data_IF_651909716859
#
_entry.id   IF_651909716859
#
_cell.length_a   1.000
_cell.length_b   1.000
_cell.length_c   1.000
_cell.angle_alpha   90.00
_cell.angle_beta   90.00
_cell.angle_gamma   90.00
#
_symmetry.space_group_name_H-M   'P 1'
#
loop_
_entity.id
_entity.type
_entity.pdbx_description
1 polymer ?
#
# COMPACT_ATOMS: atom_id res chain seq x y z
N UNK A 1 8.02 15.53 -2.77
CA UNK A 1 6.36 14.70 -3.26
C UNK A 1 6.82 13.22 -2.55
N UNK A 2 5.80 12.57 -1.95
CA UNK A 2 6.06 11.30 -1.37
C UNK A 2 3.99 10.78 -1.61
N UNK A 3 3.74 9.25 -1.71
CA UNK A 3 2.39 8.98 -2.33
C UNK A 3 2.39 7.43 -1.10
N UNK A 4 1.13 7.20 -1.13
CA UNK A 4 1.07 6.00 -0.65
C UNK A 4 -0.12 4.91 -1.53
N UNK A 5 0.03 3.46 -1.53
CA UNK A 5 -0.61 3.00 -2.19
C UNK A 5 -0.96 1.84 -0.93
N UNK A 6 -2.28 1.13 -1.57
CA UNK A 6 -2.54 -0.36 -0.66
C UNK A 6 -1.68 -1.04 -1.21
N UNK A 7 -1.41 -2.31 0.23
CA UNK A 7 -0.89 -3.97 -0.49
C UNK A 7 -1.78 -4.16 -1.47
N UNK A 8 -1.12 -5.94 -1.99
CA UNK A 8 -2.13 -6.69 -2.32
C UNK A 8 -2.53 -7.36 -1.74
N UNK A 9 -3.18 -8.80 -1.61
CA UNK A 9 -3.50 -10.05 -1.58
C UNK A 9 -2.41 -11.57 -1.64
N UNK A 10 -2.52 -11.28 -2.98
CA UNK A 10 -1.71 -12.04 -3.75
C UNK A 10 -0.32 -11.57 -3.29
N UNK A 11 0.32 -12.45 -3.28
CA UNK A 11 2.24 -12.44 -2.92
C UNK A 11 2.87 -13.64 -4.32
N UNK A 12 3.81 -12.51 -4.53
CA UNK A 12 4.78 -13.42 -5.20
C UNK A 12 6.42 -13.53 -4.20
N UNK A 13 6.66 -14.68 -4.22
CA UNK A 13 8.32 -14.93 -3.25
C UNK A 13 9.36 -16.04 -4.16
N UNK A 14 8.97 -16.00 -5.75
CA UNK A 14 9.54 -17.00 -6.52
C UNK A 14 10.37 -16.11 -7.36
N UNK A 15 9.92 -15.30 -8.23
CA UNK A 15 10.17 -14.36 -9.23
C UNK A 15 11.59 -13.64 -9.15
N UNK A 16 12.82 -13.69 -9.74
CA UNK A 16 13.87 -13.32 -9.34
C UNK A 16 14.27 -11.64 -9.26
N UNK A 17 14.52 -11.31 -8.39
CA UNK A 17 14.64 -10.08 -7.58
C UNK A 17 15.54 -8.76 -8.50
N UNK A 18 14.77 -8.07 -9.34
CA UNK A 18 15.67 -7.79 -10.09
C UNK A 18 16.97 -6.45 -9.49
N UNK A 19 16.84 -6.86 -7.86
CA UNK A 19 18.01 -5.93 -7.23
C UNK A 19 18.04 -6.74 -5.76
N UNK A 20 19.37 -6.51 -5.33
CA UNK A 20 19.54 -7.34 -3.65
C UNK A 20 19.88 -6.34 -3.01
N UNK A 21 19.15 -5.59 -3.11
CA UNK A 21 18.82 -4.24 -1.95
C UNK A 21 17.97 -4.16 -1.34
N UNK A 22 17.77 -4.02 0.23
CA UNK A 22 16.76 -4.24 1.37
C UNK A 22 17.21 -3.55 2.39
N UNK A 23 15.90 -3.18 2.63
CA UNK A 23 15.91 -2.36 4.04
C UNK A 23 14.72 -3.18 5.02
N UNK A 24 14.22 -2.97 6.44
CA UNK A 24 13.85 -3.69 7.39
C UNK A 24 12.77 -2.61 7.94
N UNK A 25 11.33 -3.23 7.91
CA UNK A 25 10.01 -2.51 8.38
C UNK A 25 10.58 -1.83 9.87
N UNK A 26 9.77 -0.41 9.99
CA UNK A 26 10.04 0.68 11.26
C UNK A 26 9.42 -0.18 12.29
N UNK A 27 7.64 -0.72 11.89
CA UNK A 27 7.42 -1.16 12.77
C UNK A 27 7.46 -3.38 13.33
N UNK A 28 8.69 -3.47 13.18
CA UNK A 28 8.47 -4.78 13.53
C UNK A 28 8.11 -5.71 15.01
N UNK A 29 8.43 -4.67 16.00
CA UNK A 29 7.46 -4.82 17.09
C UNK A 29 6.27 -5.15 17.46
N UNK A 30 5.69 -3.66 16.32
CA UNK A 30 4.09 -4.17 16.72
C UNK A 30 3.78 -5.06 15.05
N UNK A 31 4.48 -5.35 14.54
CA UNK A 31 3.86 -6.68 13.88
C UNK A 31 3.89 -7.67 14.77
N UNK A 32 5.33 -7.92 15.61
CA UNK A 32 5.38 -9.91 15.83
C UNK A 32 3.70 -9.72 17.41
N UNK A 33 3.65 -8.32 17.85
CA UNK A 33 2.28 -8.32 18.67
C UNK A 33 1.14 -8.78 17.74
N UNK A 34 0.75 -8.10 16.82
CA UNK A 34 0.13 -8.42 15.64
C UNK A 34 -0.46 -10.36 15.84
N UNK A 35 1.15 -10.32 15.11
CA UNK A 35 1.40 -11.83 14.86
C UNK A 35 0.80 -13.15 15.53
N UNK A 36 1.12 -12.46 16.97
CA UNK A 36 0.94 -13.31 18.35
C UNK A 36 -0.21 -13.81 18.19
N UNK A 37 -1.01 -12.93 18.10
CA UNK A 37 -2.75 -12.37 18.28
C UNK A 37 -3.01 -13.54 17.07
N UNK A 38 -2.68 -13.34 15.72
CA UNK A 38 -2.62 -14.24 14.86
C UNK A 38 -2.28 -15.91 14.67
N UNK A 39 -1.16 -16.14 15.30
CA UNK A 39 -0.91 -17.03 15.67
C UNK A 39 -1.51 -18.33 16.75
N UNK A 40 -2.50 -17.84 17.56
CA UNK A 40 -3.49 -18.78 18.33
C UNK A 40 -5.01 -19.13 17.70
N UNK A 41 -4.91 -17.94 16.64
CA UNK A 41 -6.11 -18.45 15.84
C UNK A 41 -6.24 -19.85 15.37
N UNK A 42 -7.22 -20.74 15.26
CA UNK A 42 -7.57 -21.96 14.76
C UNK A 42 -7.36 -21.66 13.55
N UNK A 43 -7.39 -22.46 12.02
CA UNK A 43 -8.17 -21.82 10.86
C UNK A 43 -9.48 -22.08 10.83
N UNK A 44 -10.22 -22.26 11.27
CA UNK A 44 -11.37 -21.89 11.36
C UNK A 44 -12.36 -20.55 11.74
N UNK A 45 -11.20 -20.41 12.59
CA UNK A 45 -11.47 -18.80 13.52
C UNK A 45 -10.79 -18.04 12.38
N UNK A 46 -10.04 -17.84 11.95
CA UNK A 46 -9.05 -17.57 10.51
C UNK A 46 -10.10 -16.93 9.08
N UNK A 47 -10.54 -18.19 8.76
CA UNK A 47 -11.57 -17.83 8.38
C UNK A 47 -12.60 -17.18 8.22
N UNK A 48 -13.22 -17.47 9.35
CA UNK A 48 -14.53 -16.08 9.98
C UNK A 48 -14.07 -14.96 10.37
N UNK A 49 -12.63 -14.84 10.68
CA UNK A 49 -11.91 -12.83 10.59
C UNK A 49 -11.86 -12.87 9.57
N UNK A 50 -11.35 -13.47 8.52
CA UNK A 50 -11.15 -13.00 7.16
C UNK A 50 -12.11 -13.37 6.01
N UNK A 51 -12.89 -13.59 6.16
CA UNK A 51 -13.95 -13.97 5.04
C UNK A 51 -13.50 -14.46 4.30
N UNK A 52 -12.40 -15.73 4.66
CA UNK A 52 -11.79 -15.95 3.49
C UNK A 52 -11.91 -18.31 3.32
N UNK A 53 -11.53 -18.37 2.23
CA UNK A 53 -12.23 -19.97 1.50
C UNK A 53 -10.98 -21.06 2.99
N UNK A 54 -11.44 -22.37 2.97
CA UNK A 54 -10.62 -23.02 4.14
C UNK A 54 -8.53 -22.99 3.37
N UNK A 55 -9.06 -23.20 2.14
CA UNK A 55 -7.62 -23.58 1.94
C UNK A 55 -6.71 -22.44 1.78
N UNK A 56 -7.45 -21.25 1.63
CA UNK A 56 -6.52 -19.80 1.93
C UNK A 56 -6.24 -19.59 3.42
N UNK A 57 -7.42 -19.92 4.75
CA UNK A 57 -7.12 -20.22 6.05
C UNK A 57 -6.02 -20.85 6.46
N UNK A 58 -5.82 -22.18 5.86
CA UNK A 58 -4.94 -23.31 6.43
C UNK A 58 -3.58 -22.62 5.76
N UNK A 59 -3.31 -22.15 4.83
CA UNK A 59 -2.15 -21.40 4.47
C UNK A 59 -1.59 -20.27 4.99
N UNK A 60 -2.74 -19.49 5.23
CA UNK A 60 -2.22 -18.25 5.99
C UNK A 60 -2.31 -18.54 7.53
N UNK A 61 -2.58 -19.72 8.26
CA UNK A 61 -2.42 -20.61 9.86
C UNK A 61 -1.00 -20.67 9.59
N UNK A 62 -0.63 -21.43 8.55
CA UNK A 62 0.89 -21.38 8.22
C UNK A 62 1.86 -20.50 8.52
N UNK A 63 1.52 -19.58 7.18
CA UNK A 63 2.24 -18.06 7.46
C UNK A 63 2.12 -17.49 8.54
N UNK A 64 0.98 -17.57 9.41
CA UNK A 64 1.47 -16.98 10.94
C UNK A 64 2.42 -18.13 12.17
N UNK A 65 2.29 -19.19 11.76
CA UNK A 65 3.30 -19.93 12.45
C UNK A 65 4.94 -19.90 11.88
N UNK A 66 4.76 -20.03 11.13
CA UNK A 66 6.32 -19.71 10.40
C UNK A 66 7.01 -18.18 10.41
N UNK A 67 5.62 -16.91 11.15
CA UNK A 67 6.72 -15.83 10.81
C UNK A 67 7.39 -15.52 11.77
N UNK A 68 8.43 -15.28 12.03
CA UNK A 68 9.75 -14.88 12.68
C UNK A 68 10.61 -13.71 12.93
N UNK A 69 11.57 -13.23 13.68
CA UNK A 69 12.23 -12.35 13.14
C UNK A 69 14.01 -12.96 13.65
N UNK A 70 15.09 -12.78 13.49
CA UNK A 70 15.07 -11.60 12.35
C UNK A 70 14.47 -12.02 10.68
N UNK A 71 14.32 -10.68 9.76
CA UNK A 71 14.09 -11.08 8.62
C UNK A 71 15.34 -11.26 7.82
N UNK A 72 15.59 -12.16 6.95
CA UNK A 72 16.67 -12.12 5.98
C UNK A 72 16.08 -12.51 4.64
N UNK A 73 17.08 -11.94 3.64
CA UNK A 73 16.91 -12.37 2.10
C UNK A 73 16.15 -13.68 2.06
N UNK A 74 16.60 -14.53 2.76
CA UNK A 74 16.03 -16.01 2.71
C UNK A 74 14.42 -16.02 3.34
N UNK A 75 14.29 -15.60 4.00
CA UNK A 75 12.63 -15.88 4.70
C UNK A 75 11.99 -15.04 4.34
N UNK A 76 12.25 -13.70 4.03
CA UNK A 76 11.46 -12.68 3.65
C UNK A 76 11.97 -11.95 2.19
N UNK A 77 10.86 -10.61 1.26
CA UNK A 77 11.20 -10.13 0.45
C UNK A 77 10.45 -8.60 0.47
N UNK A 78 11.59 -8.17 -0.27
CA UNK A 78 11.25 -6.48 -0.18
C UNK A 78 9.37 -6.63 -0.49
N UNK A 79 8.75 -5.57 -0.33
CA UNK A 79 7.65 -5.28 -0.11
C UNK A 79 7.01 -5.11 -1.44
N UNK A 80 7.72 -3.91 -2.22
CA UNK A 80 7.25 -3.82 -3.52
C UNK A 80 7.55 -5.17 -4.84
N UNK A 81 8.46 -5.63 -4.61
CA UNK A 81 8.42 -7.70 -4.98
C UNK A 81 7.61 -7.96 -4.97
N UNK A 82 7.10 -8.24 -3.36
CA UNK A 82 6.12 -9.15 -2.90
C UNK A 82 4.83 -9.12 -3.45
N UNK A 83 4.36 -8.14 -3.05
CA UNK A 83 3.09 -7.72 -3.53
C UNK A 83 2.49 -7.69 -4.73
N UNK A 84 2.05 -8.54 -5.70
CA UNK A 84 1.19 -8.95 -6.50
C UNK A 84 -0.22 -8.82 -6.69
N UNK A 85 -0.48 -7.95 -7.62
CA UNK A 85 -2.28 -7.83 -8.08
C UNK A 85 -2.41 -6.53 -8.53
N UNK A 86 -3.26 -6.09 -9.31
CA UNK A 86 -3.61 -5.22 -10.06
C UNK A 86 -2.84 -3.44 -10.29
N UNK A 87 -2.98 -2.90 -8.52
CA UNK A 87 -1.91 -1.98 -8.19
C UNK A 87 -0.27 -1.84 -8.82
N UNK A 88 0.35 -3.53 -8.50
CA UNK A 88 1.30 -3.81 -8.93
C UNK A 88 2.13 -4.15 -10.09
N UNK A 89 0.82 -4.29 -10.74
CA UNK A 89 0.18 -5.00 -12.31
C UNK A 89 0.76 -3.29 -13.39
N UNK A 90 0.05 -1.97 -12.52
CA UNK A 90 0.31 -0.76 -13.14
C UNK A 90 1.44 -0.64 -12.99
N UNK A 91 2.20 -0.57 -11.74
CA UNK A 91 3.51 0.20 -11.16
C UNK A 91 4.57 -0.72 -12.14
N UNK A 92 4.56 -2.13 -12.30
CA UNK A 92 5.28 -3.06 -12.73
C UNK A 92 6.56 -2.72 -12.41
N UNK A 93 7.56 -2.62 -11.07
CA UNK A 93 7.91 -2.82 -10.42
C UNK A 93 9.82 -3.41 -11.15
N UNK A 94 9.22 -4.77 -11.56
CA UNK A 94 10.70 -5.41 -12.21
C UNK A 94 11.11 -4.85 -13.72
N UNK A 95 9.96 -3.45 -14.05
CA UNK A 95 11.04 -3.12 -15.25
C UNK A 95 11.44 -1.85 -15.53
N UNK A 96 11.55 -1.24 -13.81
CA UNK A 96 12.13 0.15 -13.09
C UNK A 96 13.48 0.04 -13.19
N UNK A 97 14.50 0.65 -14.17
CA UNK A 97 15.57 0.51 -13.89
C UNK A 97 16.35 0.49 -12.36
N UNK A 98 17.62 0.26 -12.56
CA UNK A 98 18.04 0.22 -11.21
C UNK A 98 18.38 1.28 -10.73
N UNK A 99 18.83 2.82 -11.47
CA UNK A 99 19.25 3.76 -11.11
C UNK A 99 17.87 5.05 -11.10
N UNK A 100 16.35 4.18 -10.57
CA UNK A 100 15.59 4.67 -10.30
C UNK A 100 15.16 3.91 -8.67
N UNK A 101 15.09 3.10 -7.95
CA UNK A 101 15.08 2.48 -7.16
C UNK A 101 15.29 3.23 -5.84
N UNK A 102 16.22 4.00 -5.49
CA UNK A 102 16.55 4.90 -4.24
C UNK A 102 15.19 6.14 -4.38
N UNK A 103 15.30 6.39 -5.97
CA UNK A 103 13.66 7.29 -5.89
C UNK A 103 11.96 6.69 -5.84
N UNK A 104 11.92 5.32 -5.77
CA UNK A 104 11.04 4.95 -5.62
C UNK A 104 10.88 4.61 -4.00
N UNK A 105 12.14 4.04 -3.34
CA UNK A 105 12.43 3.74 -2.05
C UNK A 105 12.50 5.00 -1.56
N UNK A 106 12.32 6.11 -1.87
CA UNK A 106 12.10 7.84 -1.50
C UNK A 106 10.29 7.83 -1.40
N UNK A 107 10.19 7.74 -2.78
CA UNK A 107 8.84 8.42 -2.77
C UNK A 107 7.51 7.62 -2.24
N UNK A 108 7.87 6.28 -2.50
CA UNK A 108 6.68 4.82 -2.52
C UNK A 108 6.61 4.57 -0.59
N UNK A 109 5.07 4.86 -0.23
CA UNK A 109 4.40 4.13 1.10
C UNK A 109 3.82 2.89 0.78
N UNK A 110 3.40 1.86 1.06
CA UNK A 110 2.86 0.48 0.96
C UNK A 110 2.04 0.83 2.67
N UNK A 111 0.92 1.13 2.66
CA UNK A 111 0.10 0.83 3.77
C UNK A 111 -0.09 -0.71 3.91
N UNK A 112 -0.20 -1.15 5.22
CA UNK A 112 0.15 -2.20 5.72
C UNK A 112 -1.13 -2.66 7.21
N UNK A 113 -1.87 -3.63 7.12
CA UNK A 113 -2.13 -4.13 7.83
C UNK A 113 -1.51 -5.03 9.09
N UNK A 114 -0.85 -5.32 8.84
CA UNK A 114 0.47 -6.00 9.79
C UNK A 114 1.72 -5.30 9.94
N UNK A 115 2.28 -4.64 9.09
CA UNK A 115 3.51 -3.61 9.09
C UNK A 115 3.94 -1.98 9.11
N UNK A 116 2.11 -1.93 9.78
CA UNK A 116 1.65 -0.58 9.54
C UNK A 116 1.69 0.43 8.16
N UNK A 117 2.75 1.05 8.01
CA UNK A 117 3.52 1.59 6.48
C UNK A 117 4.91 0.66 6.01
N UNK A 118 5.07 0.29 5.19
CA UNK A 118 6.53 -0.14 4.57
C UNK A 118 7.15 1.00 3.13
N UNK A 119 8.17 0.86 3.04
CA UNK A 119 8.83 1.04 1.67
C UNK A 119 8.95 0.14 1.22
N UNK A 120 9.00 0.50 -0.26
CA UNK A 120 9.27 -0.71 -1.02
C UNK A 120 10.39 -1.70 -0.96
N UNK A 121 11.45 -1.43 -0.70
CA UNK A 121 12.99 -2.43 -0.45
C UNK A 121 12.38 -2.85 1.26
N UNK A 122 11.34 -2.88 1.71
CA UNK A 122 11.35 -2.75 3.59
C UNK A 122 11.21 -4.42 3.36
N UNK A 123 11.76 -5.50 4.04
CA UNK A 123 11.68 -7.14 3.67
C UNK A 123 10.63 -6.80 4.63
N UNK A 124 9.66 -8.19 3.76
CA UNK A 124 8.36 -8.60 4.96
C UNK A 124 8.65 -9.69 4.09
N UNK A 125 8.00 -10.65 5.64
CA UNK A 125 7.34 -12.07 5.11
C UNK A 125 5.52 -12.45 4.53
N UNK A 126 5.26 -13.41 4.33
CA UNK A 126 4.19 -13.66 3.70
C UNK A 126 3.37 -13.43 4.86
N UNK A 127 1.91 -13.04 4.66
CA UNK A 127 0.62 -12.42 5.53
C UNK A 127 -0.72 -12.10 5.01
N UNK A 128 -1.67 -12.35 5.59
CA UNK A 128 -2.81 -12.18 5.56
C UNK A 128 -3.20 -11.11 5.97
N UNK A 129 -3.81 -9.93 6.24
CA UNK A 129 -4.22 -9.44 7.29
C UNK A 129 -4.74 -7.77 7.09
N UNK A 130 -6.10 -7.88 6.32
CA UNK A 130 -6.46 -6.46 5.49
C UNK A 130 -6.74 -5.29 6.48
N UNK A 131 -6.67 -4.00 6.49
CA UNK A 131 -6.51 -2.75 7.57
C UNK A 131 -8.21 -2.84 8.14
N UNK A 132 -8.99 -3.18 7.28
CA UNK A 132 -10.25 -3.23 7.77
C UNK A 132 -10.61 -4.61 8.88
N UNK A 133 -9.55 -5.47 9.22
CA UNK A 133 -9.81 -6.84 9.84
C UNK A 133 -10.49 -6.54 11.22
N UNK A 134 -11.58 -6.82 11.23
CA UNK A 134 -12.15 -6.70 12.97
C UNK A 134 -11.32 -7.37 14.16
N UNK A 135 -9.54 -6.75 14.51
CA UNK A 135 -9.13 -7.72 15.25
C UNK A 135 -8.72 -6.73 16.42
N UNK A 136 -9.34 -7.53 17.35
CA UNK A 136 -9.18 -6.31 18.47
C UNK A 136 -7.80 -6.90 19.38
N UNK A 137 -6.51 -5.84 19.71
CA UNK A 137 -5.50 -6.12 19.93
C UNK A 137 -4.92 -5.26 21.48
N UNK A 138 -4.61 -6.24 22.42
CA UNK A 138 -4.99 -5.45 23.72
C UNK A 138 -6.04 -4.48 24.03
N UNK A 139 -5.70 -2.84 23.88
CA UNK A 139 -6.89 -2.29 24.55
C UNK A 139 -7.41 -1.73 23.06
N UNK A 140 -6.72 -2.15 21.77
CA UNK A 140 -7.16 -1.20 20.91
C UNK A 140 -8.39 -1.92 19.99
N UNK A 141 -9.48 -1.54 19.93
CA UNK A 141 -10.35 -2.76 19.38
C UNK A 141 -10.38 -3.14 17.88
N UNK A 142 -9.56 -2.20 16.83
CA UNK A 142 -9.29 -2.55 15.40
C UNK A 142 -7.60 -2.17 15.57
N UNK A 143 -7.59 -2.58 13.75
CA UNK A 143 -6.08 -1.98 13.19
C UNK A 143 -6.06 -0.52 13.43
N UNK A 144 -7.22 0.08 12.63
CA UNK A 144 -7.10 1.75 12.53
C UNK A 144 -6.85 2.15 14.23
N UNK A 145 -7.62 2.16 15.22
CA UNK A 145 -6.87 2.36 16.50
C UNK A 145 -5.61 1.98 17.07
N UNK A 146 -5.25 0.53 16.70
CA UNK A 146 -3.89 0.14 16.74
C UNK A 146 -2.93 0.86 16.21
N UNK A 147 -3.00 1.47 15.09
CA UNK A 147 -2.17 1.45 13.89
C UNK A 147 -1.58 3.70 13.52
N UNK A 148 -2.96 4.17 13.72
CA UNK A 148 -2.80 5.30 13.46
C UNK A 148 -2.01 6.71 13.84
N UNK A 149 -1.80 6.51 15.21
CA UNK A 149 -0.91 7.29 16.02
C UNK A 149 0.10 6.89 15.41
N UNK A 150 0.84 5.67 14.99
CA UNK A 150 2.11 5.18 14.80
C UNK A 150 2.39 5.76 13.02
N UNK A 151 1.42 5.27 12.27
CA UNK A 151 1.61 5.29 11.04
C UNK A 151 1.98 6.83 10.27
N UNK A 152 0.87 7.84 11.61
CA UNK A 152 0.78 9.19 10.73
C UNK A 152 2.26 10.20 11.64
N UNK A 153 2.57 9.62 13.12
CA UNK A 153 3.69 9.93 13.20
C UNK A 153 5.33 9.55 12.10
N UNK A 154 5.53 8.10 11.80
CA UNK A 154 6.66 7.91 10.83
C UNK A 154 6.39 8.84 9.68
N UNK A 155 5.50 8.99 8.91
CA UNK A 155 4.79 9.64 8.16
C UNK A 155 5.44 11.13 8.18
N UNK A 156 5.22 11.89 9.28
CA UNK A 156 5.26 13.05 9.52
C UNK A 156 6.73 13.54 9.75
N UNK A 157 8.06 12.95 10.09
CA UNK A 157 9.03 12.86 10.43
C UNK A 157 9.59 12.60 9.00
N UNK A 158 9.48 11.84 8.03
CA UNK A 158 9.73 11.78 6.65
C UNK A 158 9.50 12.97 5.65
N UNK A 159 8.38 13.32 6.13
CA UNK A 159 7.68 14.34 5.04
C UNK A 159 8.53 15.34 5.04
N UNK A 160 8.69 16.31 4.01
CA UNK A 160 9.56 17.95 4.12
C UNK A 160 8.11 18.81 4.43
N UNK A 161 8.11 20.02 4.63
CA UNK A 161 7.23 21.22 4.92
C UNK A 161 6.85 21.25 3.56
N UNK A 162 5.05 21.41 3.18
CA UNK A 162 4.99 21.95 1.95
C UNK A 162 4.97 20.94 0.75
N UNK A 163 5.57 19.74 1.64
CA UNK A 163 5.40 18.16 0.75
C UNK A 163 4.18 17.76 0.21
N UNK A 164 4.01 17.80 -1.38
CA UNK A 164 2.89 16.81 -1.92
C UNK A 164 2.77 15.45 -1.29
N UNK A 165 1.40 15.24 -0.66
CA UNK A 165 1.54 13.72 -0.60
C UNK A 165 0.35 13.19 -0.91
N UNK A 166 0.49 12.02 -2.05
CA UNK A 166 -0.50 11.65 -2.57
C UNK A 166 -1.20 10.51 -1.99
N UNK A 167 -2.21 10.49 -2.21
CA UNK A 167 -3.17 8.88 -1.36
C UNK A 167 -3.73 8.54 -3.28
N UNK A 168 -2.89 7.58 -3.54
CA UNK A 168 -3.40 6.15 -4.04
C UNK A 168 -3.74 4.61 -3.17
N UNK A 169 -4.06 5.31 -2.54
CA UNK A 169 -4.37 4.04 -1.31
C UNK A 169 -6.07 3.78 -1.73
N UNK A 170 -6.80 2.74 -1.15
CA UNK A 170 -7.95 2.58 -0.69
C UNK A 170 -8.73 3.35 0.29
N UNK A 171 -9.51 3.60 0.28
CA UNK A 171 -9.92 4.47 1.82
C UNK A 171 -10.22 3.19 2.91
N UNK A 172 -10.14 1.74 2.89
CA UNK A 172 -10.02 1.33 3.81
C UNK A 172 -8.78 1.23 3.76
N UNK A 173 -7.28 1.10 3.61
CA UNK A 173 -6.29 1.55 3.82
C UNK A 173 -5.66 3.03 4.77
N UNK A 174 -6.30 3.67 4.10
CA UNK A 174 -5.46 5.52 4.46
C UNK A 174 -6.28 6.17 5.09
N UNK A 175 -7.91 5.34 5.92
CA UNK A 175 -8.01 5.43 7.22
C UNK A 175 -7.35 4.99 8.57
N UNK A 176 -6.28 4.41 8.04
CA UNK A 176 -5.37 4.12 9.51
C UNK A 176 -4.06 5.14 9.47
N UNK A 177 -4.08 6.25 8.67
CA UNK A 177 -3.63 7.73 8.40
C UNK A 177 -4.76 8.90 9.06
N UNK A 178 -4.09 9.37 10.19
CA UNK A 178 -5.07 10.75 10.35
C UNK A 178 -4.79 12.13 9.82
N UNK A 179 -5.58 12.58 9.00
CA UNK A 179 -5.63 13.20 8.15
C UNK A 179 -5.57 14.86 8.73
N UNK A 180 -6.10 14.78 10.16
CA UNK A 180 -5.93 15.75 10.60
C UNK A 180 -4.74 16.41 11.32
N UNK A 181 -4.04 15.46 11.74
CA UNK A 181 -2.59 15.28 11.31
C UNK A 181 -1.79 15.33 11.57
N UNK A 182 -1.91 14.86 10.45
CA UNK A 182 -0.58 14.93 8.91
C UNK A 182 -0.55 15.99 8.94
N UNK A 183 1.00 16.29 8.47
CA UNK A 183 1.42 17.95 8.60
C UNK A 183 1.47 18.37 7.39
N UNK A 184 1.22 17.76 6.18
CA UNK A 184 1.01 18.45 4.75
C UNK A 184 -0.40 18.00 4.26
N UNK A 185 -1.04 18.83 3.21
CA UNK A 185 -2.51 18.42 2.55
C UNK A 185 -2.02 17.28 1.67
N UNK A 186 -3.46 16.25 2.40
CA UNK A 186 -3.53 15.36 1.34
C UNK A 186 -4.35 15.63 0.20
N UNK A 187 -3.73 14.86 -1.02
CA UNK A 187 -4.41 14.87 -2.39
C UNK A 187 -4.68 13.86 -2.62
N UNK A 188 -5.75 13.75 -2.86
CA UNK A 188 -6.72 12.50 -3.11
C UNK A 188 -6.83 12.45 -5.04
N UNK A 189 -6.26 10.77 -5.32
CA UNK A 189 -6.82 10.69 -6.68
C UNK A 189 -7.46 9.67 -7.47
N UNK A 190 -8.40 9.91 -7.64
CA UNK A 190 -9.65 9.31 -8.25
C UNK A 190 -9.48 8.73 -9.85
N UNK A 191 -9.66 7.84 -10.17
CA UNK A 191 -9.94 7.14 -11.71
C UNK A 191 -11.20 7.43 -11.87
N UNK A 192 -11.87 6.81 -12.67
CA UNK A 192 -13.28 6.91 -13.29
C UNK A 192 -12.91 6.20 -15.03
N UNK A 193 -14.43 5.41 -15.09
CA UNK A 193 -14.29 5.47 -16.60
C UNK A 193 -15.92 5.70 -17.12
N UNK A 194 -16.03 5.92 -18.19
CA UNK A 194 -17.55 6.39 -18.85
C UNK A 194 -18.35 5.13 -19.21
N UNK A 195 -19.04 4.79 -18.33
CA UNK A 195 -20.19 3.34 -18.27
C UNK A 195 -21.30 4.15 -18.23
N UNK A 196 -22.29 4.01 -19.52
CA UNK A 196 -23.45 4.31 -19.62
C UNK A 196 -23.81 5.37 -19.48
N UNK A 197 -23.15 6.75 -20.22
CA UNK A 197 -22.90 7.82 -20.27
C UNK A 197 -22.57 8.50 -18.74
N UNK A 198 -22.32 7.95 -18.05
CA UNK A 198 -21.46 8.10 -16.48
C UNK A 198 -20.70 7.83 -16.15
N UNK A 199 -19.30 8.72 -15.43
CA UNK A 199 -18.06 8.44 -14.83
C UNK A 199 -18.40 7.79 -13.58
N UNK A 200 -18.16 6.51 -13.76
CA UNK A 200 -17.60 5.44 -12.52
C UNK A 200 -16.70 4.81 -12.16
N UNK A 201 -16.25 4.75 -10.76
CA UNK A 201 -15.06 4.18 -10.50
C UNK A 201 -15.22 2.39 -10.86
N UNK A 202 -14.28 2.17 -11.37
CA UNK A 202 -14.26 0.38 -11.59
C UNK A 202 -13.32 -0.08 -10.69
N UNK A 203 -13.59 -1.01 -9.88
CA UNK A 203 -12.73 -0.74 -8.97
C UNK A 203 -11.28 -1.59 -9.32
N UNK A 204 -11.12 -2.88 -10.48
CA UNK A 204 -9.71 -3.18 -11.14
C UNK A 204 -9.50 -2.37 -11.81
N UNK A 205 -9.90 -1.13 -12.70
CA UNK A 205 -9.31 -0.55 -13.64
C UNK A 205 -8.45 0.62 -12.97
N UNK A 206 -9.20 1.26 -11.55
CA UNK A 206 -9.03 2.16 -10.48
C UNK A 206 -7.73 1.77 -9.97
N UNK A 207 -7.35 0.17 -9.92
CA UNK A 207 -6.18 -0.23 -8.88
C UNK A 207 -5.07 0.03 -10.07
N UNK A 208 -5.20 -0.58 -11.17
CA UNK A 208 -4.64 -0.43 -11.60
C UNK A 208 -3.74 0.62 -12.16
N UNK A 209 -4.55 1.77 -12.52
CA UNK A 209 -4.91 3.21 -12.89
C UNK A 209 -3.85 3.56 -11.47
N UNK A 210 -4.07 3.92 -10.28
CA UNK A 210 -3.08 3.91 -8.79
C UNK A 210 -1.38 3.31 -9.15
N UNK A 211 -1.26 2.16 -9.65
CA UNK A 211 -0.37 1.60 -10.19
C UNK A 211 0.85 2.39 -11.45
N UNK A 212 0.31 2.71 -12.34
CA UNK A 212 0.27 3.39 -13.72
C UNK A 212 0.74 5.02 -13.31
N UNK A 213 0.14 5.50 -12.22
CA UNK A 213 0.25 6.66 -11.80
C UNK A 213 1.62 6.62 -11.15
N UNK A 214 1.42 5.73 -9.98
CA UNK A 214 3.20 5.84 -9.16
C UNK A 214 4.26 5.51 -10.32
N UNK A 215 3.85 4.85 -11.33
CA UNK A 215 4.95 4.68 -12.59
C UNK A 215 5.31 5.59 -13.44
N UNK A 216 4.46 6.59 -13.47
CA UNK A 216 4.12 7.63 -14.44
C UNK A 216 4.96 8.59 -13.36
N UNK A 217 4.65 9.06 -12.17
CA UNK A 217 5.53 10.00 -11.33
C UNK A 217 6.85 9.48 -11.11
N UNK A 218 7.71 8.23 -10.75
CA UNK A 218 8.38 7.45 -10.83
C UNK A 218 9.55 7.84 -12.14
N UNK A 219 8.96 7.21 -13.39
CA UNK A 219 9.39 7.76 -14.87
C UNK A 219 9.87 9.09 -14.75
N UNK A 220 8.51 10.29 -14.84
CA UNK A 220 8.90 11.53 -15.18
C UNK A 220 9.46 12.22 -13.93
N UNK A 221 9.68 12.00 -12.70
CA UNK A 221 10.21 13.11 -12.04
C UNK A 221 9.37 14.22 -11.36
N UNK A 222 8.05 13.80 -11.52
CA UNK A 222 7.25 14.37 -10.89
C UNK A 222 7.45 14.65 -9.56
N UNK A 223 6.74 16.25 -9.53
CA UNK A 223 7.43 16.67 -7.81
C UNK A 223 6.03 17.71 -7.54
N UNK A 224 5.26 17.99 -8.57
CA UNK A 224 4.50 19.28 -8.18
C UNK A 224 3.04 18.67 -8.46
N UNK A 225 2.19 19.21 -8.00
CA UNK A 225 0.57 18.99 -8.53
C UNK A 225 0.49 18.95 -9.55
N UNK A 226 0.76 19.95 -10.75
CA UNK A 226 0.70 19.88 -12.52
C UNK A 226 1.47 19.24 -12.88
N UNK A 227 2.77 18.45 -12.30
CA UNK A 227 3.20 17.10 -12.81
C UNK A 227 2.06 15.81 -13.11
N UNK A 228 1.59 15.89 -11.73
CA UNK A 228 0.47 14.28 -11.78
C UNK A 228 -0.66 14.77 -12.75
N UNK A 229 -1.42 16.53 -12.80
CA UNK A 229 -2.34 16.41 -13.90
C UNK A 229 -1.88 15.69 -15.37
N UNK A 230 -0.40 16.01 -16.07
CA UNK A 230 -0.19 15.71 -17.08
C UNK A 230 -0.48 13.90 -16.85
N UNK A 231 -0.84 12.97 -16.07
CA UNK A 231 -0.82 11.94 -15.95
C UNK A 231 -1.86 11.56 -17.44
N UNK A 232 -1.13 10.95 -18.75
CA UNK A 232 -2.36 10.60 -19.56
C UNK A 232 -2.07 9.12 -19.73
N UNK A 233 -1.59 8.22 -19.11
CA UNK A 233 -1.34 7.00 -19.27
C UNK A 233 -2.77 6.24 -19.70
N UNK A 234 -2.80 5.31 -20.48
CA UNK A 234 -3.81 4.51 -20.74
C UNK A 234 -4.83 5.48 -21.02
N UNK A 235 -4.88 6.42 -21.73
CA UNK A 235 -6.19 7.12 -22.03
C UNK A 235 -6.76 7.60 -21.10
N UNK A 236 -6.37 7.75 -20.01
CA UNK A 236 -6.91 8.80 -18.64
C UNK A 236 -6.67 10.13 -19.02
N UNK A 237 -7.21 10.61 -18.48
CA UNK A 237 -7.11 12.52 -18.83
C UNK A 237 -7.89 13.09 -17.79
N UNK A 238 -7.02 14.30 -16.90
CA UNK A 238 -7.13 15.36 -15.83
C UNK A 238 -8.58 15.68 -15.98
N UNK A 239 -9.59 15.74 -15.13
CA UNK A 239 -10.55 16.29 -15.62
C UNK A 239 -10.96 17.34 -14.59
N UNK A 240 -10.48 18.81 -14.60
CA UNK A 240 -10.97 20.15 -13.98
C UNK A 240 -12.29 20.22 -13.31
N UNK A 241 -12.91 19.76 -14.02
CA UNK A 241 -14.82 20.10 -13.49
C UNK A 241 -15.01 19.08 -13.03
N UNK A 242 -14.43 17.95 -12.74
CA UNK A 242 -14.82 16.84 -11.52
C UNK A 242 -13.85 16.56 -10.53
N UNK A 243 -12.80 17.53 -10.19
CA UNK A 243 -11.72 17.93 -9.75
C UNK A 243 -12.30 19.15 -8.85
N UNK A 244 -12.03 18.67 -7.04
CA UNK A 244 -12.42 19.91 -6.30
C UNK A 244 -11.34 19.72 -5.34
N UNK A 245 -11.29 20.91 -4.60
CA UNK A 245 -10.15 21.46 -3.69
C UNK A 245 -8.82 20.24 -3.78
N UNK A 246 -8.66 19.43 -3.02
CA UNK A 246 -7.83 18.01 -3.35
C UNK A 246 -8.02 17.02 -3.33
N UNK A 247 -8.87 16.82 -4.61
CA UNK A 247 -9.71 16.02 -5.10
C UNK A 247 -9.09 15.78 -6.45
N UNK A 248 -8.11 15.12 -7.52
CA UNK A 248 -7.95 15.24 -8.63
C UNK A 248 -8.61 13.91 -8.79
N UNK A 249 -9.38 14.22 -10.47
CA UNK A 249 -10.41 13.16 -11.17
C UNK A 249 -9.48 13.21 -12.55
N UNK A 250 -9.03 11.14 -12.95
CA UNK A 250 -9.14 11.12 -14.06
C UNK A 250 -9.83 10.65 -14.66
N UNK A 251 -10.23 10.85 -16.36
CA UNK A 251 -11.36 9.83 -16.40
C UNK A 251 -11.03 9.32 -17.98
N UNK A 252 -11.24 7.65 -17.99
CA UNK A 252 -11.17 7.43 -19.44
C UNK A 252 -12.69 7.04 -19.65
#
# INVERSE_FOLDING_TARGET
>A
MKLVLSPAKTLDFETELPTDETTQPEFLKQSERLNKVLKKKSVKALSELMGISKDLSQLNYERNQDWEMPFTKDNARPAIYAFSGDVYRGLDAYTIPKSKIEKVQDTVRILSGLYGVLKPLDLMQPYRLEMGTKLSIGKDKNLYEFWKADITKALNAELKDDELFLNLASVEYFKAIDRKTLKVPVVDVDFKELKNGEYKTIGIYAKLARGLMTRYIIDNNAKTIDDVKGFDVENYRFQERLSVENKLVFTR
#
